data_IF_807585490737
#
_entry.id   IF_807585490737
#
_cell.length_a   1.000
_cell.length_b   1.000
_cell.length_c   1.000
_cell.angle_alpha   90.00
_cell.angle_beta   90.00
_cell.angle_gamma   90.00
#
_symmetry.space_group_name_H-M   'P 1'
#
loop_
_entity.id
_entity.type
_entity.pdbx_description
1 polymer ?
#
# COMPACT_ATOMS: atom_id res chain seq x y z
N UNK A 1 -42.97 6.28 60.35
CA UNK A 1 -41.69 6.92 59.09
C UNK A 1 -40.74 6.48 58.70
N UNK A 2 -40.78 5.69 57.74
CA UNK A 2 -39.71 4.99 56.81
C UNK A 2 -39.12 6.10 56.04
N UNK A 3 -37.47 6.61 55.85
CA UNK A 3 -36.66 6.90 54.79
C UNK A 3 -36.42 5.87 54.05
N UNK A 4 -37.33 5.60 52.74
CA UNK A 4 -36.50 4.95 51.61
C UNK A 4 -35.39 5.32 51.24
N UNK A 5 -34.04 4.49 51.17
CA UNK A 5 -32.86 4.91 50.73
C UNK A 5 -33.05 4.56 49.72
N UNK A 6 -33.21 5.27 48.23
CA UNK A 6 -32.74 4.71 47.26
C UNK A 6 -31.61 5.03 46.59
N UNK A 7 -30.91 3.85 46.64
CA UNK A 7 -29.92 3.18 46.49
C UNK A 7 -29.68 3.46 44.41
N UNK A 8 -28.84 4.23 44.12
CA UNK A 8 -28.66 4.47 42.84
C UNK A 8 -27.72 3.72 42.43
N UNK A 9 -28.01 2.79 41.17
CA UNK A 9 -27.30 2.03 40.95
C UNK A 9 -26.29 1.93 39.50
N UNK A 10 -25.03 2.93 39.41
CA UNK A 10 -24.63 2.94 38.59
C UNK A 10 -24.41 2.20 37.50
N UNK A 11 -24.64 1.69 36.68
CA UNK A 11 -24.13 0.54 35.48
C UNK A 11 -23.38 1.05 34.95
N UNK A 12 -22.11 1.02 35.24
CA UNK A 12 -20.97 0.59 33.76
C UNK A 12 -21.00 0.08 32.56
N UNK A 13 -21.34 0.63 31.80
CA UNK A 13 -21.51 -0.59 30.59
C UNK A 13 -20.36 -0.15 29.91
N UNK A 14 -19.13 -1.33 29.61
CA UNK A 14 -17.61 -1.47 29.56
C UNK A 14 -18.25 -1.39 28.08
N UNK A 15 -17.81 -0.35 27.64
CA UNK A 15 -18.04 -0.58 26.04
C UNK A 15 -16.88 -0.90 25.71
N UNK A 16 -16.39 -2.86 25.39
CA UNK A 16 -15.35 -2.98 24.35
C UNK A 16 -14.88 -2.66 23.30
N UNK A 17 -14.08 -1.69 22.95
CA UNK A 17 -13.37 -1.35 21.70
C UNK A 17 -12.86 -2.68 21.36
N UNK A 18 -13.60 -3.82 20.33
CA UNK A 18 -13.01 -4.78 19.68
C UNK A 18 -12.12 -3.75 18.69
N UNK A 19 -10.53 -3.95 18.86
CA UNK A 19 -10.04 -3.27 17.29
C UNK A 19 -10.14 -4.14 16.18
N UNK A 20 -10.53 -2.96 15.35
CA UNK A 20 -10.57 -3.60 13.77
C UNK A 20 -9.41 -4.14 13.45
N UNK A 21 -9.23 -5.38 13.58
CA UNK A 21 -7.74 -5.83 13.35
C UNK A 21 -7.74 -5.71 11.74
N UNK A 22 -7.06 -4.68 10.46
CA UNK A 22 -6.28 -5.19 9.69
C UNK A 22 -5.84 -6.34 9.37
N UNK A 23 -6.94 -7.39 8.71
CA UNK A 23 -6.25 -8.43 8.48
C UNK A 23 -4.85 -8.85 7.44
N UNK A 24 -3.76 -8.55 8.07
CA UNK A 24 -2.50 -8.71 8.15
C UNK A 24 -2.21 -10.70 7.60
N UNK A 25 -1.95 -10.95 6.57
CA UNK A 25 -1.46 -12.64 6.52
C UNK A 25 0.25 -12.64 5.55
N UNK A 26 0.63 -13.60 5.67
CA UNK A 26 2.04 -14.09 5.14
C UNK A 26 1.40 -14.53 4.08
N UNK A 27 2.63 -13.83 3.15
CA UNK A 27 2.61 -14.87 1.64
C UNK A 27 3.94 -14.70 1.28
N UNK A 28 4.21 -15.76 0.50
CA UNK A 28 5.74 -16.11 -0.55
C UNK A 28 5.15 -14.87 -1.84
N UNK A 29 6.17 -13.78 -2.06
CA UNK A 29 6.00 -13.56 -3.59
C UNK A 29 6.68 -14.55 -4.39
N UNK A 30 5.80 -14.64 -5.63
CA UNK A 30 6.30 -15.76 -6.46
C UNK A 30 6.59 -14.94 -7.80
N UNK A 31 6.01 -13.79 -7.65
CA UNK A 31 6.49 -13.08 -9.23
C UNK A 31 5.93 -11.52 -9.36
N UNK A 32 7.31 -10.80 -9.37
CA UNK A 32 7.09 -9.51 -9.73
C UNK A 32 6.00 -8.94 -11.32
N UNK A 33 4.96 -8.59 -11.25
CA UNK A 33 4.24 -8.09 -12.78
C UNK A 33 5.17 -6.79 -13.24
N UNK A 34 4.46 -5.98 -12.57
CA UNK A 34 5.59 -5.07 -12.97
C UNK A 34 6.04 -4.01 -11.39
N UNK A 35 5.93 -2.30 -11.65
CA UNK A 35 6.30 -1.80 -10.17
C UNK A 35 5.23 -1.65 -9.31
N UNK A 36 4.27 -2.04 -8.91
CA UNK A 36 3.09 -1.78 -8.12
C UNK A 36 2.26 -3.42 -7.70
N UNK A 37 2.34 -4.03 -9.04
CA UNK A 37 1.57 -5.64 -9.04
C UNK A 37 2.72 -6.54 -8.54
N UNK A 38 2.44 -7.21 -7.43
CA UNK A 38 2.86 -8.82 -7.17
C UNK A 38 2.05 -9.87 -7.53
N UNK A 39 2.74 -11.13 -7.55
CA UNK A 39 1.68 -12.12 -7.19
C UNK A 39 2.45 -12.87 -6.17
N UNK A 40 1.48 -13.63 -4.89
CA UNK A 40 2.27 -13.90 -3.98
C UNK A 40 1.33 -15.35 -3.65
N UNK A 41 2.01 -16.74 -3.09
CA UNK A 41 1.29 -17.28 -2.61
C UNK A 41 1.13 -17.83 -1.30
N UNK A 42 -0.08 -17.99 -0.84
CA UNK A 42 -0.65 -18.33 0.82
C UNK A 42 -1.25 -19.27 0.59
N UNK A 43 -1.04 -20.57 1.21
CA UNK A 43 -1.15 -21.72 1.31
C UNK A 43 -3.20 -21.47 1.50
N UNK A 44 -3.34 -21.03 2.34
CA UNK A 44 -5.07 -21.22 2.55
C UNK A 44 -5.93 -20.20 1.49
N UNK A 45 -5.28 -19.64 0.55
CA UNK A 45 -5.87 -18.78 -0.73
C UNK A 45 -5.29 -19.00 -2.14
N UNK A 46 -4.32 -19.85 -1.99
CA UNK A 46 -2.81 -20.22 -3.41
C UNK A 46 -2.63 -18.73 -3.69
N UNK A 47 -2.56 -18.57 -5.15
CA UNK A 47 -1.88 -17.33 -5.86
C UNK A 47 -2.89 -16.51 -5.34
N UNK A 48 -2.51 -15.37 -5.06
CA UNK A 48 -3.60 -13.86 -5.10
C UNK A 48 -2.58 -13.27 -5.85
N UNK A 49 -3.35 -12.37 -6.11
CA UNK A 49 -2.19 -10.80 -6.91
C UNK A 49 -2.61 -9.86 -6.49
N UNK A 50 -1.30 -9.02 -5.29
CA UNK A 50 -1.46 -7.87 -5.10
C UNK A 50 -1.31 -6.66 -5.55
N UNK A 51 -1.69 -5.71 -5.49
CA UNK A 51 -1.78 -4.09 -6.19
C UNK A 51 -1.60 -3.35 -5.04
N UNK A 52 -0.68 -3.10 -5.07
CA UNK A 52 0.05 -1.82 -3.84
C UNK A 52 -0.54 -0.71 -3.51
N UNK A 53 -0.94 -0.59 -2.63
CA UNK A 53 -1.94 0.67 -2.49
C UNK A 53 -1.62 1.75 -2.53
N UNK A 54 -2.17 2.60 -2.93
CA UNK A 54 -2.00 4.13 -2.52
C UNK A 54 -0.66 4.79 -4.03
N UNK A 55 -0.56 3.86 -5.02
CA UNK A 55 1.03 4.29 -5.36
C UNK A 55 0.03 4.10 -6.29
N UNK A 56 1.33 4.61 -8.00
CA UNK A 56 1.12 4.25 -8.63
C UNK A 56 2.66 4.29 -9.77
N UNK A 57 2.56 3.39 -10.56
CA UNK A 57 4.14 3.20 -10.89
C UNK A 57 4.01 3.10 -12.62
N UNK A 58 4.98 3.74 -13.20
CA UNK A 58 5.16 3.86 -14.83
C UNK A 58 4.89 2.40 -15.62
N UNK A 59 4.15 2.63 -16.55
CA UNK A 59 3.48 1.20 -17.44
C UNK A 59 5.24 0.75 -17.77
N UNK A 60 4.50 -0.54 -18.06
CA UNK A 60 5.91 -1.13 -18.87
C UNK A 60 6.32 -0.37 -20.28
N UNK A 61 6.07 -0.14 -21.03
CA UNK A 61 6.23 0.69 -22.17
C UNK A 61 6.61 2.43 -21.94
N UNK A 62 6.31 2.91 -21.12
CA UNK A 62 6.72 4.30 -20.22
C UNK A 62 8.16 4.48 -20.00
N UNK A 63 8.96 5.61 -19.75
CA UNK A 63 9.75 5.70 -19.21
C UNK A 63 9.78 5.56 -18.09
N UNK A 64 11.28 4.81 -17.60
CA UNK A 64 11.35 4.23 -16.04
C UNK A 64 10.23 2.92 -15.39
N UNK A 65 9.15 2.16 -16.52
CA UNK A 65 8.06 1.35 -15.97
C UNK A 65 9.09 -0.19 -15.65
N UNK A 66 9.91 -0.31 -16.66
CA UNK A 66 10.91 -1.55 -16.59
C UNK A 66 11.77 -1.43 -15.09
N UNK A 67 12.37 -0.08 -15.16
CA UNK A 67 12.89 0.18 -13.75
C UNK A 67 12.44 0.10 -12.05
N UNK A 68 11.31 0.72 -12.40
CA UNK A 68 10.15 0.17 -11.53
C UNK A 68 10.10 -1.06 -10.92
N UNK A 69 9.93 -1.66 -11.95
CA UNK A 69 9.06 -3.41 -11.58
C UNK A 69 10.63 -4.12 -11.32
N UNK A 70 11.94 -3.95 -12.14
CA UNK A 70 13.34 -4.20 -11.71
C UNK A 70 13.24 -3.45 -10.33
N UNK A 71 12.89 -2.88 -9.87
CA UNK A 71 13.76 -1.82 -8.23
C UNK A 71 12.45 -2.80 -7.59
N UNK A 72 11.34 -3.07 -7.28
CA UNK A 72 10.07 -3.69 -6.65
C UNK A 72 11.10 -5.12 -6.75
N UNK A 73 11.32 -5.46 -7.87
CA UNK A 73 11.82 -7.25 -7.89
C UNK A 73 13.20 -7.41 -6.99
N UNK A 74 14.07 -6.01 -6.87
CA UNK A 74 15.06 -6.37 -5.92
C UNK A 74 15.10 -5.83 -4.40
N UNK A 75 13.84 -5.31 -3.76
CA UNK A 75 13.24 -5.54 -2.57
C UNK A 75 12.70 -7.06 -2.09
N UNK A 76 12.08 -7.64 -3.23
CA UNK A 76 11.15 -8.90 -2.56
C UNK A 76 10.75 -9.92 -3.19
N UNK A 77 11.63 -10.07 -4.49
CA UNK A 77 11.21 -11.28 -5.22
C UNK A 77 12.01 -12.49 -4.33
N UNK A 78 11.05 -13.39 -4.05
CA UNK A 78 11.43 -14.75 -3.20
C UNK A 78 11.16 -14.68 -1.68
N UNK A 79 10.93 -13.23 -1.14
CA UNK A 79 10.31 -13.30 -0.17
C UNK A 79 9.22 -13.59 0.62
N UNK A 80 9.07 -13.73 2.04
CA UNK A 80 8.14 -13.84 2.82
C UNK A 80 7.86 -12.52 3.04
N UNK A 81 6.95 -11.50 2.67
CA UNK A 81 5.91 -11.07 2.75
C UNK A 81 4.89 -10.70 3.89
N UNK A 82 4.42 -10.01 4.51
CA UNK A 82 3.31 -9.95 5.08
C UNK A 82 2.17 -8.60 3.89
N UNK A 83 0.86 -9.33 4.09
CA UNK A 83 0.03 -7.95 3.15
C UNK A 83 -1.20 -8.01 4.18
N UNK A 84 -0.84 -6.55 4.79
CA UNK A 84 -1.98 -5.82 4.89
C UNK A 84 -2.92 -5.33 3.66
N UNK A 85 -4.36 -6.08 4.00
CA UNK A 85 -5.58 -6.03 3.28
C UNK A 85 -6.19 -4.58 3.29
N UNK A 86 -6.15 -3.58 2.39
CA UNK A 86 -7.25 -2.59 2.26
C UNK A 86 -8.49 -2.57 1.93
N UNK A 87 -8.66 -3.33 0.93
CA UNK A 87 -9.83 -3.44 -0.59
C UNK A 87 -9.53 -4.35 -1.37
N UNK A 88 -10.57 -4.61 -2.30
CA UNK A 88 -10.10 -5.42 -3.38
C UNK A 88 -10.88 -4.60 -4.71
N UNK A 89 -10.09 -4.68 -5.80
CA UNK A 89 -10.52 -3.87 -7.03
C UNK A 89 -11.38 -4.53 -7.64
N UNK A 90 -11.92 -3.79 -8.64
CA UNK A 90 -13.07 -4.11 -9.87
C UNK A 90 -12.41 -5.43 -10.74
N UNK A 91 -11.13 -5.87 -10.89
CA UNK A 91 -10.46 -6.43 -11.29
C UNK A 91 -10.49 -8.15 -10.38
N UNK A 92 -11.10 -7.84 -9.13
CA UNK A 92 -10.46 -9.00 -8.30
C UNK A 92 -8.94 -8.75 -7.53
N UNK A 93 -8.09 -7.98 -7.42
CA UNK A 93 -6.75 -8.20 -7.20
C UNK A 93 -7.11 -7.44 -5.48
N UNK A 94 -6.54 -8.11 -4.83
CA UNK A 94 -6.16 -7.27 -3.23
C UNK A 94 -5.31 -6.67 -3.50
N UNK A 95 -5.78 -5.63 -2.64
CA UNK A 95 -4.77 -3.76 -2.92
C UNK A 95 -4.77 -4.02 -1.73
N UNK A 96 -3.39 -3.54 -1.04
CA UNK A 96 -3.14 -3.77 0.17
C UNK A 96 -1.21 -2.86 -0.03
N UNK A 97 -0.91 -3.11 1.88
CA UNK A 97 0.03 -2.71 2.37
C UNK A 97 1.00 -3.73 1.80
N UNK A 98 2.37 -4.02 1.56
CA UNK A 98 2.95 -5.27 1.72
C UNK A 98 4.61 -4.84 2.32
N UNK A 99 4.46 -5.32 3.54
CA UNK A 99 5.73 -5.22 4.47
C UNK A 99 6.36 -6.52 4.46
N UNK A 100 8.05 -6.17 4.54
CA UNK A 100 8.84 -7.15 4.12
C UNK A 100 9.41 -6.48 5.95
N UNK A 101 9.59 -7.65 6.73
CA UNK A 101 9.46 -7.28 7.69
C UNK A 101 9.51 -5.99 8.56
N UNK A 102 10.19 -4.66 8.67
CA UNK A 102 9.55 -3.25 9.16
C UNK A 102 10.08 -2.49 8.10
N UNK A 103 9.67 -3.21 6.95
CA UNK A 103 9.86 -2.21 5.54
C UNK A 103 8.53 -2.25 5.05
N UNK A 104 8.03 -0.93 5.26
CA UNK A 104 7.06 -0.66 4.14
C UNK A 104 6.76 -0.78 2.49
N UNK A 105 6.94 -1.61 1.82
CA UNK A 105 7.60 -1.87 0.50
C UNK A 105 6.62 -0.63 -0.78
N UNK A 106 5.60 -0.10 -0.35
CA UNK A 106 4.62 0.82 -0.92
C UNK A 106 5.34 1.99 -0.63
N UNK A 107 5.68 2.24 0.47
CA UNK A 107 6.72 3.57 0.68
C UNK A 107 7.72 3.96 0.24
N UNK A 108 8.50 2.59 0.43
CA UNK A 108 9.98 2.80 -0.23
C UNK A 108 9.81 2.64 -1.65
N UNK A 109 8.74 2.19 -2.22
CA UNK A 109 9.20 2.61 -3.95
C UNK A 109 8.36 4.07 -4.00
N UNK A 110 7.66 4.61 -4.02
CA UNK A 110 7.89 6.26 -3.61
C UNK A 110 9.30 6.87 -3.14
N UNK A 111 10.04 6.48 -2.14
CA UNK A 111 11.11 6.81 -1.40
C UNK A 111 12.25 6.86 -2.67
N UNK A 112 12.12 5.79 -3.30
CA UNK A 112 13.50 5.81 -3.97
C UNK A 112 13.13 6.44 -5.70
N UNK A 113 11.66 6.77 -5.59
CA UNK A 113 11.45 7.85 -6.69
C UNK A 113 10.85 6.30 -7.90
N UNK A 114 10.32 5.72 -8.03
CA UNK A 114 10.24 4.59 -8.28
C UNK A 114 8.24 5.06 -8.54
N UNK A 115 7.75 5.55 -7.67
CA UNK A 115 6.28 5.71 -7.69
C UNK A 115 5.98 6.78 -7.62
N UNK A 116 4.65 7.13 -8.15
CA UNK A 116 3.77 8.52 -7.58
C UNK A 116 2.76 7.77 -6.42
N UNK A 117 2.29 8.75 -5.53
CA UNK A 117 1.34 8.45 -4.83
C UNK A 117 0.24 9.05 -5.70
N UNK A 118 -0.60 7.62 -5.76
CA UNK A 118 -1.56 8.03 -6.33
C UNK A 118 -2.71 8.73 -5.38
N UNK A 119 -2.94 9.48 -5.06
CA UNK A 119 -3.84 10.63 -4.28
C UNK A 119 -5.34 10.53 -4.79
N UNK A 120 -5.78 10.18 -5.59
CA UNK A 120 -7.38 9.63 -5.54
C UNK A 120 -7.70 8.27 -4.90
N UNK A 121 -6.32 7.49 -4.91
CA UNK A 121 -6.77 6.01 -4.00
C UNK A 121 -5.72 5.77 -2.68
N UNK A 122 -5.21 6.97 -2.36
CA UNK A 122 -4.32 7.21 -0.90
C UNK A 122 -4.83 8.01 -0.19
N UNK A 123 -5.85 7.57 0.76
CA UNK A 123 -6.55 8.21 1.57
C UNK A 123 -6.68 8.08 3.03
N UNK A 124 -5.61 7.63 3.33
CA UNK A 124 -5.26 7.03 5.03
C UNK A 124 -4.55 8.30 5.21
N UNK A 125 -4.39 8.35 6.94
CA UNK A 125 -3.59 9.32 7.46
C UNK A 125 -1.99 9.32 7.14
N UNK A 126 -1.60 8.02 6.48
CA UNK A 126 -0.21 8.03 6.27
C UNK A 126 0.50 8.39 5.10
N UNK A 127 -0.68 8.41 4.03
CA UNK A 127 -0.51 8.90 2.98
C UNK A 127 0.13 10.60 2.74
N UNK A 128 -0.17 11.32 3.96
CA UNK A 128 0.69 12.81 3.90
C UNK A 128 2.16 12.70 3.79
N UNK A 129 2.56 11.58 4.71
CA UNK A 129 3.92 11.24 4.55
C UNK A 129 4.43 10.83 3.46
N UNK A 130 4.11 9.67 2.64
CA UNK A 130 4.49 9.27 1.47
C UNK A 130 4.27 10.76 0.48
N UNK A 131 3.57 11.47 0.03
CA UNK A 131 3.78 13.09 -0.47
C UNK A 131 5.08 13.95 -0.15
N UNK A 132 5.27 13.91 1.05
CA UNK A 132 6.70 14.54 1.37
C UNK A 132 7.56 13.85 1.10
N UNK A 133 7.85 12.10 1.09
CA UNK A 133 8.70 11.59 0.40
C UNK A 133 8.88 11.66 -1.07
N UNK A 134 7.42 11.52 -1.83
CA UNK A 134 7.41 11.93 -3.45
C UNK A 134 8.42 12.90 -3.47
N UNK A 135 7.77 14.19 -2.85
CA UNK A 135 8.48 15.85 -3.12
C UNK A 135 9.67 15.22 -2.53
N UNK A 136 10.84 14.82 -1.39
CA UNK A 136 12.09 14.68 -1.46
C UNK A 136 12.56 14.19 -2.95
N UNK A 137 11.89 13.01 -3.15
CA UNK A 137 12.42 12.06 -4.67
C UNK A 137 12.68 13.18 -5.57
N UNK A 138 11.45 14.30 -5.74
CA UNK A 138 11.34 14.70 -7.10
C UNK A 138 12.52 16.59 -6.72
N UNK A 139 12.35 16.45 -5.22
CA UNK A 139 13.67 17.70 -5.76
C UNK A 139 14.95 17.17 -5.23
N UNK A 140 15.53 15.83 -5.06
CA UNK A 140 16.34 14.92 -5.53
C UNK A 140 16.88 14.69 -6.70
N UNK A 141 15.86 14.47 -8.10
CA UNK A 141 15.92 14.31 -9.09
C UNK A 141 16.44 12.66 -8.96
N UNK A 142 15.65 11.60 -8.17
CA UNK A 142 15.95 10.30 -7.93
C UNK A 142 14.66 9.70 -8.83
N UNK A 143 15.57 8.71 -9.24
CA UNK A 143 14.34 7.70 -9.80
C UNK A 143 13.54 8.04 -10.96
N UNK A 144 12.41 8.31 -11.45
CA UNK A 144 11.64 8.86 -12.62
C UNK A 144 11.67 10.12 -12.70
N UNK A 145 12.38 10.50 -11.71
CA UNK A 145 12.41 11.89 -11.54
C UNK A 145 13.58 12.65 -12.01
N UNK A 146 14.32 11.77 -12.63
CA UNK A 146 15.38 12.19 -13.55
C UNK A 146 14.93 13.02 -14.62
N UNK A 147 13.97 12.42 -15.40
CA UNK A 147 13.28 13.01 -16.24
C UNK A 147 12.95 14.41 -15.75
N UNK A 148 12.23 14.87 -17.50
CA UNK A 148 13.00 16.93 -16.97
C UNK A 148 11.46 17.10 -17.09
N UNK A 149 10.20 16.04 -17.50
CA UNK A 149 8.59 16.23 -17.53
C UNK A 149 8.16 14.86 -17.44
N UNK A 150 8.23 13.94 -16.16
CA UNK A 150 7.60 12.76 -15.69
C UNK A 150 6.29 13.43 -16.17
N UNK A 151 5.66 11.89 -16.98
CA UNK A 151 4.49 11.79 -17.17
C UNK A 151 3.90 10.57 -16.11
N UNK A 152 2.67 11.11 -15.66
CA UNK A 152 1.93 10.53 -14.47
C UNK A 152 1.47 9.01 -15.02
N UNK A 153 1.47 7.83 -14.37
CA UNK A 153 1.18 7.12 -15.18
C UNK A 153 -0.58 6.99 -15.41
N UNK A 154 -1.66 7.29 -14.42
CA UNK A 154 -2.74 7.17 -14.85
C UNK A 154 -3.02 8.60 -15.89
N UNK A 155 -2.35 9.50 -16.40
CA UNK A 155 -1.88 10.31 -17.35
C UNK A 155 -1.66 9.65 -18.97
N UNK A 156 -0.29 8.93 -18.77
CA UNK A 156 0.20 8.07 -19.74
C UNK A 156 -1.21 6.81 -20.27
N UNK A 157 -2.11 6.29 -19.64
CA UNK A 157 -3.00 5.36 -19.61
C UNK A 157 -4.12 6.23 -20.83
N UNK A 158 -4.36 7.39 -20.84
CA UNK A 158 -5.25 8.35 -21.33
C UNK A 158 -4.80 8.56 -22.90
N UNK A 159 -3.13 8.36 -23.15
CA UNK A 159 -2.82 8.98 -24.35
C UNK A 159 -2.75 7.39 -25.27
N UNK A 160 -3.44 6.50 -25.05
CA UNK A 160 -3.49 5.61 -25.47
C UNK A 160 -5.15 5.31 -25.98
#
# INVERSE_FOLDING_TARGET
MYKLVMKKLWIFVLICFWPLSAHAWMAKVVSVTDGDTIKVYNAEQGQVKIRLYGIDTPEKGQPYGKAAGKHLSSLIAGAMVEVETVTTDRYGRTVGIVWDEETNINQEMVRAGYAWVYRRYCDKPFCSEWLLLEDNARSSRIGLWQEPNPVPPWEWRRRK
#
